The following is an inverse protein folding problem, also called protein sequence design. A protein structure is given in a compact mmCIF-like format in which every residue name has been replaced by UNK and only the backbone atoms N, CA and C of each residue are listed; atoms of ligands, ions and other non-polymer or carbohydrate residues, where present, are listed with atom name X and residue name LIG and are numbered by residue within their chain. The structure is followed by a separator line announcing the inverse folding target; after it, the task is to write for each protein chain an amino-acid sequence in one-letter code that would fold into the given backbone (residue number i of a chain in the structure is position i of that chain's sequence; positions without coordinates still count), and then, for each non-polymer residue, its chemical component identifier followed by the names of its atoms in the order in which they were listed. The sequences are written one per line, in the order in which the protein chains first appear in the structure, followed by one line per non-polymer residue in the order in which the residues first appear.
data_IF_085380204912
#
_entry.id   IF_085380204912
#
_cell.length_a   1.000
_cell.length_b   1.000
_cell.length_c   1.000
_cell.angle_alpha   90.00
_cell.angle_beta   90.00
_cell.angle_gamma   90.00
#
_symmetry.space_group_name_H-M   'P 1'
#
loop_
_entity.id
_entity.type
_entity.pdbx_description
1 polymer ?
#
# COMPACT_ATOMS: atom_id res chain seq x y z
N UNK A 1 -31.81 30.10 -4.72
CA UNK A 1 -31.73 28.48 -5.13
C UNK A 1 -30.44 27.95 -4.91
N UNK A 2 -29.83 27.18 -3.70
CA UNK A 2 -28.15 26.83 -3.38
C UNK A 2 -27.53 26.17 -4.40
N UNK A 3 -26.74 26.60 -4.73
CA UNK A 3 -25.26 25.93 -5.61
C UNK A 3 -25.40 25.19 -4.66
N UNK A 4 -25.66 23.90 -5.69
CA UNK A 4 -25.04 22.39 -5.09
C UNK A 4 -23.22 22.46 -4.94
N UNK A 5 -23.18 22.52 -3.63
CA UNK A 5 -21.93 22.16 -3.71
C UNK A 5 -21.37 21.00 -3.85
N UNK A 6 -20.02 21.27 -5.00
CA UNK A 6 -19.10 20.29 -5.37
C UNK A 6 -18.88 19.63 -4.23
N UNK A 7 -18.90 18.18 -3.70
CA UNK A 7 -18.11 17.80 -2.96
C UNK A 7 -16.59 18.36 -2.59
N UNK A 8 -16.02 18.71 -2.06
CA UNK A 8 -14.03 19.59 -2.10
C UNK A 8 -13.87 18.19 -2.02
N UNK A 9 -13.79 18.03 -3.66
CA UNK A 9 -12.81 16.60 -3.59
C UNK A 9 -11.68 16.88 -3.47
N UNK A 10 -10.99 16.40 -2.37
CA UNK A 10 -9.43 16.24 -1.68
C UNK A 10 -8.82 15.55 -2.66
N UNK A 11 -7.74 16.56 -3.14
CA UNK A 11 -6.67 15.37 -3.72
C UNK A 11 -5.76 14.80 -3.08
N UNK A 12 -5.07 13.48 -3.47
CA UNK A 12 -4.22 12.87 -2.71
C UNK A 12 -3.18 13.88 -2.22
N UNK A 13 -2.75 14.40 -3.17
CA UNK A 13 -1.57 15.68 -3.16
C UNK A 13 -2.04 16.46 -1.67
N UNK A 14 -3.34 16.92 -1.67
CA UNK A 14 -3.56 17.81 -0.45
C UNK A 14 -3.63 17.22 0.85
N UNK A 15 -3.45 16.05 0.94
CA UNK A 15 -3.30 15.34 2.10
C UNK A 15 -2.02 15.19 2.39
N UNK A 16 -1.24 15.68 3.45
CA UNK A 16 -0.18 15.86 3.99
C UNK A 16 0.60 14.58 4.73
N UNK A 17 1.97 13.94 4.42
CA UNK A 17 2.78 12.35 3.89
C UNK A 17 2.29 12.05 5.40
N UNK A 18 2.62 12.69 7.44
CA UNK A 18 2.04 12.18 8.02
C UNK A 18 0.90 11.69 7.79
N UNK A 19 -0.49 12.20 7.70
CA UNK A 19 -1.76 11.99 8.21
C UNK A 19 -2.15 11.48 6.57
N UNK A 20 -1.41 11.02 5.50
CA UNK A 20 -1.54 9.72 4.54
C UNK A 20 -2.38 8.62 4.67
N UNK A 21 -2.84 7.89 4.68
CA UNK A 21 -3.82 6.63 5.17
C UNK A 21 -2.11 5.33 4.71
N UNK A 22 -2.11 5.48 3.85
CA UNK A 22 -0.36 4.59 3.78
C UNK A 22 1.02 5.99 3.38
N UNK A 23 1.64 6.25 3.88
CA UNK A 23 2.48 7.15 3.90
C UNK A 23 3.76 5.74 3.39
N UNK A 24 4.93 6.76 2.84
CA UNK A 24 6.33 6.13 2.49
C UNK A 24 6.62 4.89 3.86
N UNK A 25 6.55 5.64 4.75
CA UNK A 25 7.07 4.61 6.27
C UNK A 25 6.45 3.61 6.44
N UNK A 26 5.32 4.03 6.25
CA UNK A 26 4.09 2.69 6.70
C UNK A 26 4.02 1.99 5.69
N UNK A 27 4.23 1.98 4.21
CA UNK A 27 4.58 1.08 3.16
C UNK A 27 5.52 -0.22 3.89
N UNK A 28 6.49 1.01 3.76
CA UNK A 28 7.65 -0.28 4.10
C UNK A 28 8.13 -0.67 4.78
N UNK A 29 7.26 0.14 6.17
CA UNK A 29 7.27 -1.34 7.26
C UNK A 29 6.30 -2.53 7.11
N UNK A 30 5.27 -2.10 6.39
CA UNK A 30 4.42 -3.81 5.97
C UNK A 30 5.05 -4.56 5.21
N UNK A 31 5.17 -4.16 4.02
CA UNK A 31 6.56 -4.69 3.25
C UNK A 31 7.16 -5.44 3.87
N UNK A 32 8.59 -4.90 5.20
CA UNK A 32 9.25 -5.07 5.49
C UNK A 32 8.41 -6.48 6.50
N UNK A 33 7.21 -6.02 7.09
CA UNK A 33 6.52 -7.01 7.98
C UNK A 33 5.73 -8.26 7.46
N UNK A 34 5.72 -7.93 6.23
CA UNK A 34 4.77 -9.14 5.12
C UNK A 34 5.82 -10.11 5.05
N UNK A 35 7.50 -9.64 4.28
CA UNK A 35 8.61 -10.35 3.26
C UNK A 35 9.11 -11.34 4.94
N UNK A 36 9.43 -10.60 6.43
CA UNK A 36 9.87 -11.29 7.25
C UNK A 36 8.89 -12.45 7.99
N UNK A 37 7.64 -12.16 7.50
CA UNK A 37 6.42 -13.49 8.16
C UNK A 37 6.85 -14.22 6.88
N UNK A 38 6.99 -14.02 5.62
CA UNK A 38 6.52 -15.21 4.97
C UNK A 38 7.98 -16.18 4.58
N UNK A 39 9.38 -15.44 5.23
CA UNK A 39 10.56 -15.83 5.43
C UNK A 39 10.68 -16.90 6.35
N UNK A 40 9.91 -16.39 7.57
CA UNK A 40 9.62 -17.37 8.83
C UNK A 40 8.44 -18.41 8.53
N UNK A 41 7.80 -18.50 8.28
CA UNK A 41 6.74 -19.67 7.49
C UNK A 41 7.39 -20.71 6.34
N UNK A 42 8.13 -19.94 5.38
CA UNK A 42 9.00 -20.78 4.55
C UNK A 42 10.35 -21.31 5.20
N UNK A 43 10.51 -21.36 6.60
CA UNK A 43 11.97 -21.68 7.10
C UNK A 43 11.36 -22.80 7.94
N UNK A 44 10.35 -22.90 8.03
CA UNK A 44 9.73 -24.14 8.79
C UNK A 44 10.07 -25.59 8.30
N UNK A 45 10.18 -25.37 6.63
CA UNK A 45 10.62 -26.61 6.14
C UNK A 45 9.46 -27.58 5.91
N UNK A 46 8.05 -26.87 5.94
CA UNK A 46 6.83 -27.90 5.82
C UNK A 46 6.13 -27.15 4.06
N UNK A 47 5.09 -28.22 3.65
CA UNK A 47 4.49 -28.07 2.77
C UNK A 47 3.62 -26.67 2.76
N UNK A 48 3.17 -26.94 4.59
CA UNK A 48 1.93 -25.83 4.95
C UNK A 48 1.87 -24.55 4.78
N UNK A 49 3.81 -24.44 5.57
CA UNK A 49 4.70 -23.24 5.53
C UNK A 49 5.31 -23.06 4.64
N UNK A 50 5.61 -23.50 3.44
CA UNK A 50 5.74 -22.72 1.97
C UNK A 50 4.14 -22.50 1.60
N UNK A 51 3.17 -22.76 2.03
CA UNK A 51 1.68 -22.30 0.85
C UNK A 51 1.64 -21.19 1.82
N UNK A 52 2.00 -20.78 3.51
CA UNK A 52 1.82 -20.14 4.06
C UNK A 52 2.45 -18.52 3.31
N UNK A 53 4.00 -18.81 2.95
CA UNK A 53 4.80 -17.94 2.77
C UNK A 53 4.41 -17.57 1.10
N UNK A 54 3.95 -18.26 0.41
CA UNK A 54 3.28 -18.18 -1.05
C UNK A 54 2.04 -17.39 -1.06
N UNK A 55 1.90 -17.53 -0.03
CA UNK A 55 0.26 -16.66 0.16
C UNK A 55 0.79 -15.17 1.17
N UNK A 56 1.78 -14.90 1.33
CA UNK A 56 2.07 -13.75 2.35
C UNK A 56 2.80 -12.94 1.02
N UNK A 57 3.49 -13.45 0.23
CA UNK A 57 3.88 -13.07 -0.82
C UNK A 57 3.25 -11.92 -2.16
N UNK A 58 1.73 -12.85 -2.34
CA UNK A 58 0.86 -12.48 -2.73
C UNK A 58 0.85 -11.27 -2.27
N UNK A 59 0.16 -11.18 -0.88
CA UNK A 59 -0.42 -9.95 -0.30
C UNK A 59 0.97 -8.84 -0.30
N UNK A 60 2.27 -9.36 -0.29
CA UNK A 60 3.67 -8.53 -0.70
C UNK A 60 3.24 -7.51 -2.09
N UNK A 61 2.90 -8.82 -2.72
CA UNK A 61 2.77 -7.93 -4.52
C UNK A 61 1.38 -6.60 -4.75
N UNK A 62 0.28 -7.24 -3.65
CA UNK A 62 -0.65 -6.50 -3.80
C UNK A 62 -0.67 -4.91 -3.00
N UNK A 63 0.42 -5.13 -2.20
CA UNK A 63 0.50 -3.86 -1.25
C UNK A 63 1.73 -3.26 -2.46
N UNK A 64 2.57 -3.26 -3.03
CA UNK A 64 3.09 -2.62 -3.83
C UNK A 64 2.13 -1.95 -5.26
N UNK A 65 1.29 -2.92 -5.70
CA UNK A 65 0.73 -2.53 -6.71
C UNK A 65 -0.27 -1.40 -6.33
N UNK A 66 -0.56 -1.70 -4.92
CA UNK A 66 -1.48 -0.49 -4.28
C UNK A 66 -0.49 0.64 -4.12
N UNK A 67 0.47 0.90 -3.92
CA UNK A 67 1.30 1.99 -3.72
C UNK A 67 1.85 2.53 -4.72
N UNK A 68 2.08 1.80 -5.74
CA UNK A 68 2.25 2.05 -7.25
C UNK A 68 0.93 3.20 -7.70
N UNK A 69 -0.15 2.63 -7.19
CA UNK A 69 -1.42 3.38 -8.01
C UNK A 69 -1.35 4.95 -7.43
N UNK A 70 -1.06 5.06 -6.24
CA UNK A 70 -0.92 6.21 -4.93
C UNK A 70 0.02 7.14 -5.57
N UNK A 71 1.30 5.90 -6.34
CA UNK A 71 2.17 7.11 -6.69
C UNK A 71 2.37 7.60 -7.95
N UNK A 72 1.11 7.04 -9.08
CA UNK A 72 0.75 7.48 -9.95
C UNK A 72 -0.20 8.43 -10.03
N UNK A 73 -1.39 8.52 -8.95
CA UNK A 73 -2.63 9.43 -8.67
C UNK A 73 -1.62 10.61 -8.27
N UNK A 74 -0.53 11.06 -7.43
CA UNK A 74 -0.01 11.75 -7.12
C UNK A 74 1.03 12.22 -8.07
N UNK A 75 1.22 11.45 -8.99
CA UNK A 75 2.12 12.56 -10.34
C UNK A 75 1.36 13.00 -11.39
N UNK A 76 -0.20 12.23 -11.59
CA UNK A 76 -1.42 12.99 -12.13
C UNK A 76 -1.38 14.21 -11.73
N UNK A 77 -1.76 14.22 -10.71
CA UNK A 77 -2.22 15.45 -9.69
C UNK A 77 -0.78 16.86 -10.34
N UNK A 78 0.34 15.95 -9.68
CA UNK A 78 1.03 17.62 -9.72
C UNK A 78 1.39 17.99 -10.66
N UNK A 79 0.77 17.35 -12.22
CA UNK A 79 0.90 17.67 -13.57
C UNK A 79 2.50 17.37 -14.45
N UNK A 80 3.05 16.17 -13.69
CA UNK A 80 4.59 15.61 -14.09
C UNK A 80 4.35 14.62 -14.83
#
# INVERSE_FOLDING_TARGET
MGQAGEADMRKFTDIPTPDFPLNVEKYRRLRDEIETAADRFDYLGTTDGYNVSCALTDVRVRLDEAWQLILRIEQHENGR
#
